data_IF_452337311092
#
_entry.id   IF_452337311092
#
_cell.length_a   1.000
_cell.length_b   1.000
_cell.length_c   1.000
_cell.angle_alpha   90.00
_cell.angle_beta   90.00
_cell.angle_gamma   90.00
#
_symmetry.space_group_name_H-M   'P 1'
#
loop_
_entity.id
_entity.type
_entity.pdbx_description
1 polymer ?
#
# COMPACT_ATOMS: atom_id res chain seq x y z
N UNK A 1 30.05 9.84 14.02
CA UNK A 1 29.06 8.96 14.83
C UNK A 1 28.30 8.50 13.50
N UNK A 2 28.26 6.87 13.49
CA UNK A 2 27.58 5.93 12.93
C UNK A 2 26.38 5.32 12.72
N UNK A 3 25.52 6.44 11.93
CA UNK A 3 24.02 6.33 11.86
C UNK A 3 23.82 4.67 11.51
N UNK A 4 23.57 3.55 12.22
CA UNK A 4 23.08 1.88 11.67
C UNK A 4 21.63 2.53 11.51
N UNK A 5 20.81 2.14 9.85
CA UNK A 5 19.59 2.37 9.91
C UNK A 5 19.32 1.55 9.07
N UNK A 6 18.56 0.51 9.72
CA UNK A 6 18.24 -0.93 9.17
C UNK A 6 16.87 -0.79 9.07
N UNK A 7 16.35 -0.94 7.58
CA UNK A 7 14.95 -1.37 7.49
C UNK A 7 14.56 -2.54 6.64
N UNK A 8 13.71 -3.14 7.51
CA UNK A 8 13.22 -4.58 7.14
C UNK A 8 12.10 -4.60 6.42
N UNK A 9 12.44 -4.91 5.22
CA UNK A 9 11.02 -4.75 4.21
C UNK A 9 11.02 -6.37 3.39
N UNK A 10 9.99 -6.51 2.83
CA UNK A 10 9.30 -7.36 1.53
C UNK A 10 9.63 -6.31 0.25
N UNK A 11 10.02 -6.98 -0.63
CA UNK A 11 9.57 -6.96 -2.33
C UNK A 11 8.43 -6.10 -2.76
N UNK A 12 7.50 -6.61 -2.03
CA UNK A 12 5.92 -6.01 -2.34
C UNK A 12 5.47 -5.52 -1.63
N UNK A 13 5.94 -5.10 -0.40
CA UNK A 13 5.85 -3.97 0.79
C UNK A 13 6.97 -2.91 0.91
N UNK A 14 8.01 -2.98 0.13
CA UNK A 14 9.04 -1.97 0.15
C UNK A 14 8.70 -0.32 -0.47
N UNK A 15 7.29 -0.20 -1.07
CA UNK A 15 7.11 0.99 -1.47
C UNK A 15 6.45 2.27 -0.98
N UNK A 16 6.32 1.84 0.28
CA UNK A 16 5.20 2.76 1.09
C UNK A 16 6.69 4.04 1.59
N UNK A 17 8.12 3.11 1.97
CA UNK A 17 9.33 3.76 2.97
C UNK A 17 10.13 4.21 2.20
N UNK A 18 10.33 3.56 0.97
CA UNK A 18 11.62 3.78 -0.19
C UNK A 18 11.00 5.09 -0.51
N UNK A 19 9.88 5.78 -0.47
CA UNK A 19 9.25 7.11 -1.23
C UNK A 19 9.96 8.41 -0.26
N UNK A 20 9.67 8.24 0.61
CA UNK A 20 10.44 9.47 1.57
C UNK A 20 11.70 9.07 1.42
N UNK A 21 12.33 7.96 2.23
CA UNK A 21 13.78 8.10 1.83
C UNK A 21 14.12 8.71 0.26
N UNK A 22 14.04 8.40 -0.22
CA UNK A 22 14.50 9.10 -2.00
C UNK A 22 13.72 10.41 -2.14
N UNK A 23 12.69 10.84 -1.82
CA UNK A 23 12.18 12.59 -1.48
C UNK A 23 13.00 13.12 -0.89
N UNK A 24 13.29 12.58 0.27
CA UNK A 24 14.12 13.09 1.65
C UNK A 24 15.98 13.50 0.99
N UNK A 25 16.62 12.36 -0.02
CA UNK A 25 17.69 12.53 -0.55
C UNK A 25 18.27 11.13 0.48
N UNK A 26 18.08 10.37 1.09
CA UNK A 26 18.55 9.83 2.71
C UNK A 26 18.91 8.38 1.63
N UNK A 27 20.31 8.21 1.40
CA UNK A 27 20.98 6.93 0.97
C UNK A 27 21.62 6.19 2.08
N UNK A 28 22.08 6.98 3.28
CA UNK A 28 22.82 5.94 3.95
C UNK A 28 22.28 5.04 5.30
N UNK A 29 20.85 4.30 4.19
CA UNK A 29 20.06 3.08 4.94
C UNK A 29 20.12 2.05 4.39
N UNK A 30 20.40 0.61 5.32
CA UNK A 30 20.92 -0.46 4.78
C UNK A 30 19.65 -1.70 4.85
N UNK A 31 19.07 -1.89 3.21
CA UNK A 31 17.84 -2.51 3.39
C UNK A 31 18.00 -4.17 3.73
N UNK A 32 16.93 -4.16 5.04
CA UNK A 32 16.89 -6.34 5.35
C UNK A 32 16.17 -6.66 4.51
N UNK A 33 16.37 -7.48 3.63
CA UNK A 33 14.86 -8.12 2.21
C UNK A 33 14.23 -9.23 3.42
N UNK A 34 12.92 -9.46 3.25
CA UNK A 34 12.07 -10.43 4.43
C UNK A 34 11.41 -11.05 3.08
N UNK A 35 11.52 -12.15 2.86
CA UNK A 35 10.56 -12.79 1.48
C UNK A 35 9.71 -13.60 2.29
N UNK A 36 8.41 -12.55 2.32
CA UNK A 36 6.88 -13.17 3.10
C UNK A 36 6.87 -14.30 2.62
N UNK A 37 6.82 -15.21 1.35
CA UNK A 37 6.64 -16.34 0.89
C UNK A 37 7.06 -17.51 1.76
N UNK A 38 8.27 -17.16 1.85
CA UNK A 38 9.19 -18.22 2.46
C UNK A 38 9.19 -17.73 4.53
N UNK A 39 7.91 -16.66 4.89
CA UNK A 39 7.53 -16.76 6.13
C UNK A 39 8.57 -15.97 7.06
N UNK A 40 9.72 -15.34 6.41
CA UNK A 40 10.78 -14.45 7.31
C UNK A 40 10.55 -13.78 8.23
N UNK A 41 9.18 -13.36 8.03
CA UNK A 41 8.31 -12.29 9.05
C UNK A 41 7.77 -13.02 10.40
N UNK A 42 8.15 -14.01 10.52
CA UNK A 42 7.65 -15.18 11.42
C UNK A 42 8.99 -15.67 12.39
N UNK A 43 10.11 -15.50 11.49
CA UNK A 43 11.48 -15.94 12.54
C UNK A 43 11.25 -15.16 13.32
N UNK A 44 12.19 -15.63 14.46
CA UNK A 44 12.40 -15.60 16.29
C UNK A 44 13.05 -13.30 16.71
N UNK A 45 13.73 -13.90 15.05
CA UNK A 45 14.51 -12.39 15.14
C UNK A 45 14.16 -11.10 15.27
N UNK A 46 13.44 -11.12 13.64
CA UNK A 46 12.05 -10.35 13.61
C UNK A 46 11.16 -10.40 13.75
N UNK A 47 10.45 -11.26 14.94
CA UNK A 47 9.51 -11.14 16.21
C UNK A 47 9.32 -10.52 17.35
N UNK A 48 11.36 -10.20 17.75
CA UNK A 48 11.59 -9.78 18.47
C UNK A 48 11.57 -8.42 18.14
N UNK A 49 11.36 -7.89 16.96
CA UNK A 49 11.45 -6.39 15.99
C UNK A 49 9.64 -5.73 15.83
N UNK A 50 9.32 -6.87 15.60
CA UNK A 50 7.82 -6.31 15.21
C UNK A 50 7.14 -7.93 15.49
N UNK A 51 6.13 -7.28 16.65
CA UNK A 51 5.75 -8.97 16.83
C UNK A 51 3.92 -9.76 16.15
N UNK A 52 4.15 -8.12 15.02
CA UNK A 52 2.77 -8.19 14.55
C UNK A 52 2.95 -9.04 13.16
N UNK A 53 4.67 -9.42 12.96
CA UNK A 53 4.93 -9.96 11.65
C UNK A 53 4.29 -9.21 10.58
N UNK A 54 4.40 -7.85 10.61
CA UNK A 54 4.20 -7.12 9.42
C UNK A 54 5.46 -6.41 9.05
N UNK A 55 5.32 -5.98 7.88
CA UNK A 55 6.59 -5.14 7.35
C UNK A 55 5.89 -3.96 6.84
N UNK A 56 6.53 -2.44 6.86
CA UNK A 56 7.95 -2.73 7.05
C UNK A 56 8.39 -2.47 8.45
N UNK A 57 9.52 -2.51 8.71
CA UNK A 57 10.37 -2.13 10.36
C UNK A 57 11.10 -0.97 10.12
N UNK A 58 11.33 0.02 10.67
CA UNK A 58 12.64 0.94 10.61
C UNK A 58 13.74 0.76 11.83
N UNK A 59 14.64 0.39 11.87
CA UNK A 59 15.64 0.36 13.25
C UNK A 59 16.44 1.58 13.04
N UNK A 60 16.73 2.40 14.09
CA UNK A 60 17.38 3.91 13.79
C UNK A 60 17.99 4.46 15.41
N UNK A 61 19.63 3.91 15.40
CA UNK A 61 19.90 4.08 16.53
C UNK A 61 19.08 3.39 17.90
N UNK A 62 19.22 2.28 17.38
CA UNK A 62 18.58 1.10 18.78
C UNK A 62 16.99 1.07 18.70
N UNK A 63 16.45 2.48 18.65
CA UNK A 63 14.75 2.54 18.22
C UNK A 63 13.87 1.70 17.08
N UNK A 64 13.23 1.31 17.28
CA UNK A 64 11.93 0.51 16.54
C UNK A 64 10.96 0.95 16.27
N UNK A 65 10.63 1.91 14.49
CA UNK A 65 9.84 2.19 14.51
C UNK A 65 8.85 1.26 13.64
N UNK A 66 7.57 1.10 13.78
CA UNK A 66 7.01 0.26 13.10
C UNK A 66 5.63 1.06 12.06
N UNK A 67 4.61 0.83 11.62
CA UNK A 67 4.05 1.07 10.81
C UNK A 67 4.35 2.27 9.77
N UNK A 68 4.08 1.72 8.22
CA UNK A 68 4.63 2.41 7.06
C UNK A 68 4.23 4.25 7.15
N UNK A 69 3.04 4.73 7.57
CA UNK A 69 3.05 6.09 7.80
C UNK A 69 3.68 6.81 9.10
N UNK A 70 3.71 6.49 10.21
CA UNK A 70 4.56 6.12 11.24
C UNK A 70 6.21 6.53 10.59
N UNK A 71 6.84 6.03 10.34
CA UNK A 71 7.77 5.72 9.40
C UNK A 71 8.29 7.06 8.71
N UNK A 72 7.12 6.93 7.74
CA UNK A 72 7.29 8.03 6.56
C UNK A 72 7.03 9.31 7.69
N UNK A 73 6.49 9.47 8.53
CA UNK A 73 6.33 10.95 9.50
C UNK A 73 7.78 11.06 10.24
N UNK A 74 7.97 9.89 10.90
CA UNK A 74 9.33 10.12 11.24
C UNK A 74 10.72 10.42 10.41
N UNK A 75 10.86 9.72 9.47
CA UNK A 75 11.64 10.14 8.46
C UNK A 75 12.17 11.55 8.13
N UNK A 76 10.57 12.20 8.20
CA UNK A 76 9.94 13.63 7.26
C UNK A 76 10.65 14.53 8.44
N UNK A 77 10.41 14.44 10.34
CA UNK A 77 11.05 15.11 10.88
C UNK A 77 12.12 14.71 11.22
N UNK A 78 13.02 13.60 11.00
CA UNK A 78 14.52 13.57 11.24
C UNK A 78 15.14 14.26 9.73
N UNK A 79 14.40 14.50 8.96
CA UNK A 79 15.00 15.68 8.21
C UNK A 79 14.37 16.52 7.08
N UNK A 80 14.06 17.79 7.75
CA UNK A 80 13.02 18.21 7.71
C UNK A 80 13.64 19.23 6.24
N UNK A 81 14.25 19.25 5.70
CA UNK A 81 14.33 19.55 4.14
C UNK A 81 14.11 18.55 2.95
N UNK A 82 13.63 18.18 1.94
CA UNK A 82 12.13 19.05 1.71
C UNK A 82 11.15 18.61 2.65
N UNK A 83 10.50 19.60 3.11
CA UNK A 83 9.15 19.25 3.87
C UNK A 83 8.31 18.38 3.14
N UNK A 84 7.63 17.06 3.69
CA UNK A 84 6.58 16.51 3.15
C UNK A 84 5.38 16.38 4.14
N UNK A 85 5.64 17.67 5.04
CA UNK A 85 4.41 18.13 5.69
C UNK A 85 4.32 19.82 5.70
N UNK A 86 2.91 19.89 5.75
CA UNK A 86 2.68 21.33 5.65
C UNK A 86 3.10 21.81 7.27
N UNK A 87 3.10 23.40 6.95
CA UNK A 87 3.92 24.11 8.04
C UNK A 87 2.51 24.60 8.93
N UNK A 88 1.06 24.87 8.44
CA UNK A 88 0.17 24.60 9.40
C UNK A 88 -0.87 23.82 9.78
N UNK A 89 -0.93 23.84 10.82
CA UNK A 89 -1.84 23.46 11.57
C UNK A 89 -2.93 22.35 11.31
N UNK A 90 -4.00 22.74 10.94
CA UNK A 90 -4.91 22.90 10.11
C UNK A 90 -4.90 21.49 8.76
N UNK A 91 -3.69 22.34 7.73
CA UNK A 91 -3.13 21.50 6.99
C UNK A 91 -2.36 20.14 7.41
N UNK A 92 -2.15 20.19 8.57
CA UNK A 92 -1.31 18.72 8.84
C UNK A 92 -2.44 17.92 9.65
N UNK A 93 -3.52 18.42 9.73
CA UNK A 93 -5.01 17.86 10.40
C UNK A 93 -5.22 16.84 9.37
N UNK A 94 -5.80 17.71 7.65
CA UNK A 94 -5.79 17.38 6.99
C UNK A 94 -5.42 16.02 6.37
N UNK A 95 -4.40 16.60 6.28
CA UNK A 95 -2.49 15.70 5.66
C UNK A 95 -3.28 14.57 6.69
N UNK A 96 -3.44 14.56 8.21
CA UNK A 96 -3.30 13.41 8.79
C UNK A 96 -4.84 12.59 8.48
N UNK A 97 -5.54 13.15 8.19
CA UNK A 97 -7.20 12.18 7.40
C UNK A 97 -6.85 11.91 6.41
N UNK A 98 -6.26 12.19 5.82
CA UNK A 98 -5.59 11.29 4.56
C UNK A 98 -4.51 10.33 4.39
N UNK A 99 -3.84 10.17 5.19
CA UNK A 99 -3.35 9.40 5.73
C UNK A 99 -3.44 7.65 6.67
N UNK A 100 -4.44 8.51 7.39
CA UNK A 100 -5.42 7.82 8.12
C UNK A 100 -6.57 6.50 7.23
N UNK A 101 -7.31 7.57 6.07
CA UNK A 101 -7.82 6.66 4.70
C UNK A 101 -7.18 5.98 4.36
N UNK A 102 -5.73 5.89 4.08
CA UNK A 102 -5.03 5.38 3.21
C UNK A 102 -4.47 3.73 4.22
N UNK A 103 -4.23 4.01 5.41
CA UNK A 103 -3.82 3.16 6.21
C UNK A 103 -5.27 2.06 6.51
N UNK A 104 -6.00 2.65 7.41
CA UNK A 104 -7.33 1.94 7.59
C UNK A 104 -8.36 1.09 6.55
N UNK A 105 -8.13 1.74 5.24
CA UNK A 105 -8.86 1.62 4.50
C UNK A 105 -8.78 1.17 2.92
N UNK A 106 -7.45 1.66 2.18
CA UNK A 106 -6.43 1.65 1.35
C UNK A 106 -5.61 0.21 1.50
N UNK A 107 -4.92 0.11 2.59
CA UNK A 107 -4.14 -1.19 2.54
C UNK A 107 -4.94 -2.11 2.88
N UNK A 108 -6.05 -2.34 3.58
CA UNK A 108 -6.86 -3.30 3.87
C UNK A 108 -8.21 -3.92 2.52
N UNK A 109 -8.09 -2.70 1.99
CA UNK A 109 -8.96 -2.87 0.35
C UNK A 109 -7.71 -3.85 -0.50
N UNK A 110 -6.57 -3.20 -0.64
CA UNK A 110 -5.86 -3.81 -1.47
C UNK A 110 -5.14 -5.33 -1.55
N UNK A 111 -5.09 -5.36 0.14
CA UNK A 111 -4.87 -6.44 0.74
C UNK A 111 -5.77 -7.68 0.55
N UNK A 112 -6.85 -7.32 0.14
CA UNK A 112 -8.64 -8.15 0.66
C UNK A 112 -8.22 -8.83 -1.15
N UNK A 113 -8.30 -7.86 -2.14
CA UNK A 113 -7.71 -7.87 -3.68
C UNK A 113 -6.63 -8.87 -3.83
N UNK A 114 -5.59 -8.64 -3.48
CA UNK A 114 -4.52 -9.43 -3.45
C UNK A 114 -4.92 -10.96 -3.06
N UNK A 115 -5.41 -11.31 -1.45
CA UNK A 115 -5.88 -12.29 -1.26
C UNK A 115 -7.19 -13.48 -2.32
N UNK A 116 -7.80 -12.31 -2.90
CA UNK A 116 -9.06 -12.88 -3.79
C UNK A 116 -8.09 -13.17 -5.11
N UNK A 117 -7.36 -12.80 -5.39
CA UNK A 117 -6.46 -12.84 -6.56
C UNK A 117 -5.33 -13.38 -6.78
N UNK A 118 -4.01 -13.22 -6.91
CA UNK A 118 -2.72 -13.52 -6.29
C UNK A 118 -2.50 -14.85 -5.60
N UNK A 119 -2.93 -14.59 -4.20
CA UNK A 119 -2.84 -15.77 -3.38
C UNK A 119 -4.16 -17.13 -3.12
N UNK A 120 -5.31 -16.58 -3.50
CA UNK A 120 -5.92 -17.53 -4.11
C UNK A 120 -5.86 -18.78 -5.15
N UNK A 121 -5.28 -17.72 -6.37
CA UNK A 121 -4.91 -18.17 -7.60
C UNK A 121 -3.66 -18.99 -7.97
N UNK A 122 -2.52 -18.56 -7.20
CA UNK A 122 -1.38 -18.84 -7.51
C UNK A 122 -0.28 -19.43 -6.44
N UNK A 123 -1.01 -19.28 -5.40
CA UNK A 123 -0.53 -19.69 -3.80
C UNK A 123 -1.00 -21.23 -3.83
N UNK A 124 0.00 -22.35 -3.58
CA UNK A 124 -0.83 -23.14 -3.18
C UNK A 124 -1.52 -23.79 -1.26
N UNK A 125 -2.51 -24.34 -1.35
CA UNK A 125 -3.12 -23.86 -0.42
C UNK A 125 -2.68 -24.66 1.11
N UNK A 126 -2.02 -25.61 0.30
CA UNK A 126 -0.46 -26.20 1.44
C UNK A 126 0.00 -24.91 2.48
N UNK A 127 0.42 -23.99 1.89
CA UNK A 127 1.37 -23.14 2.18
C UNK A 127 0.78 -21.38 2.61
N UNK A 128 -0.35 -21.82 2.28
CA UNK A 128 -1.50 -20.46 2.98
C UNK A 128 -1.86 -21.15 4.51
N UNK A 129 -1.97 -22.33 4.46
CA UNK A 129 -2.92 -22.70 5.78
C UNK A 129 -1.40 -22.52 6.92
N UNK A 130 -0.33 -22.71 6.28
CA UNK A 130 0.88 -22.99 6.97
C UNK A 130 1.34 -21.56 7.51
N UNK A 131 1.12 -20.61 6.61
CA UNK A 131 0.86 -19.21 7.11
C UNK A 131 -0.08 -18.79 7.94
N UNK A 132 -1.34 -19.56 7.88
CA UNK A 132 -2.43 -18.62 9.10
C UNK A 132 -1.89 -19.50 10.02
N UNK A 133 -1.08 -20.71 10.47
CA UNK A 133 -1.21 -21.16 11.56
C UNK A 133 -0.36 -19.99 12.72
N UNK A 134 0.52 -19.03 11.72
CA UNK A 134 1.43 -18.24 12.65
C UNK A 134 0.85 -16.79 12.90
N UNK A 135 -0.42 -16.69 11.95
CA UNK A 135 -0.99 -15.31 12.04
C UNK A 135 -1.98 -15.23 13.88
N UNK A 136 -1.34 -14.50 14.23
CA UNK A 136 -1.44 -13.75 15.81
C UNK A 136 -3.27 -13.14 15.76
N UNK A 137 -3.41 -12.44 14.74
CA UNK A 137 -4.52 -11.38 14.26
C UNK A 137 -5.60 -11.99 13.91
N UNK A 138 -6.76 -12.08 14.92
CA UNK A 138 -8.08 -13.34 14.05
C UNK A 138 -8.83 -12.15 12.95
N UNK A 139 -8.80 -10.69 12.95
CA UNK A 139 -9.62 -9.93 11.86
C UNK A 139 -8.58 -10.59 10.42
N UNK A 140 -7.48 -10.53 10.86
CA UNK A 140 -6.36 -10.37 9.59
C UNK A 140 -6.59 -11.84 8.95
N UNK A 141 -6.61 -12.69 9.99
CA UNK A 141 -6.96 -14.11 9.58
C UNK A 141 -7.82 -14.49 8.62
N UNK A 142 -9.42 -14.33 9.42
CA UNK A 142 -10.72 -14.25 8.91
C UNK A 142 -10.42 -13.79 7.49
N UNK A 143 -10.51 -12.22 7.92
CA UNK A 143 -10.29 -11.64 6.15
C UNK A 143 -9.55 -12.50 5.19
N UNK A 144 -8.64 -13.08 5.34
CA UNK A 144 -7.37 -13.52 4.56
C UNK A 144 -7.70 -15.13 4.08
N UNK A 145 -8.46 -15.92 4.98
CA UNK A 145 -9.60 -17.20 4.98
C UNK A 145 -10.63 -17.01 3.93
N UNK A 146 -11.08 -15.91 4.28
CA UNK A 146 -12.36 -15.81 3.80
C UNK A 146 -12.15 -15.12 2.14
N UNK A 147 -11.44 -14.33 1.54
CA UNK A 147 -11.05 -13.90 0.34
C UNK A 147 -10.43 -15.09 -0.45
N UNK A 148 -10.00 -15.93 0.35
CA UNK A 148 -8.99 -17.10 -0.44
C UNK A 148 -10.58 -18.62 -0.36
N UNK A 149 -10.85 -18.56 0.29
CA UNK A 149 -11.88 -19.76 0.51
C UNK A 149 -13.60 -19.13 -0.47
N UNK A 150 -14.03 -18.36 -0.05
CA UNK A 150 -14.93 -17.61 -1.00
C UNK A 150 -14.94 -16.91 -1.81
N UNK A 151 -13.71 -15.96 -2.16
CA UNK A 151 -12.83 -15.48 -3.64
C UNK A 151 -14.00 -14.66 -3.64
N UNK A 152 -14.73 -14.01 -4.76
CA UNK A 152 -15.35 -12.85 -5.07
C UNK A 152 -16.58 -12.84 -4.14
N UNK A 153 -17.37 -13.89 -3.62
CA UNK A 153 -18.80 -13.78 -2.71
C UNK A 153 -18.23 -13.32 -1.54
N UNK A 154 -16.61 -13.41 -0.94
CA UNK A 154 -16.41 -12.61 0.72
C UNK A 154 -16.93 -11.45 0.74
N UNK A 155 -17.39 -11.10 1.99
CA UNK A 155 -17.72 -9.47 2.11
C UNK A 155 -16.72 -9.00 2.04
N UNK A 156 -15.29 -9.48 2.29
CA UNK A 156 -14.08 -8.14 2.02
C UNK A 156 -14.23 -8.26 0.93
N UNK A 157 -14.37 -8.66 -0.22
CA UNK A 157 -14.52 -8.32 -1.37
C UNK A 157 -15.03 -7.00 -1.98
N UNK A 158 -16.56 -7.05 -1.40
CA UNK A 158 -17.55 -5.80 -1.77
C UNK A 158 -16.91 -4.71 -0.81
N UNK A 159 -16.50 -4.88 0.71
CA UNK A 159 -15.94 -4.25 1.55
C UNK A 159 -14.77 -3.52 1.18
N UNK A 160 -13.61 -4.14 0.19
CA UNK A 160 -12.77 -3.48 -0.79
C UNK A 160 -13.20 -2.90 -1.72
N UNK A 161 -14.17 -3.40 -2.66
CA UNK A 161 -14.03 -2.62 -3.52
C UNK A 161 -14.68 -0.95 -3.18
N UNK A 162 -15.83 -1.23 -2.08
CA UNK A 162 -16.62 0.56 -1.49
C UNK A 162 -15.35 0.71 -1.15
N UNK A 163 -13.90 0.67 0.09
CA UNK A 163 -13.40 1.70 0.39
C UNK A 163 -12.44 2.14 -1.25
N UNK A 164 -12.64 1.52 -2.36
CA UNK A 164 -11.33 1.91 -3.11
C UNK A 164 -12.66 3.43 -3.91
N UNK A 165 -13.46 2.82 -4.52
CA UNK A 165 -14.49 3.26 -4.94
C UNK A 165 -14.82 5.45 -4.27
N UNK A 166 -14.74 5.13 -2.45
CA UNK A 166 -14.84 6.25 -1.70
C UNK A 166 -13.50 6.89 -1.99
N UNK A 167 -12.23 6.39 -1.95
CA UNK A 167 -11.07 7.28 -1.90
C UNK A 167 -10.87 7.70 -3.04
N UNK A 168 -10.90 6.81 -4.29
CA UNK A 168 -10.61 7.52 -5.47
C UNK A 168 -11.76 8.47 -5.80
N UNK A 169 -12.91 8.32 -5.21
CA UNK A 169 -13.99 9.80 -5.79
C UNK A 169 -13.47 11.01 -4.35
N UNK A 170 -13.11 10.79 -3.72
CA UNK A 170 -12.44 11.72 -2.97
C UNK A 170 -11.74 12.31 -3.66
N UNK A 171 -10.54 11.65 -4.00
CA UNK A 171 -9.47 12.22 -4.34
C UNK A 171 -9.40 13.38 -6.27
N UNK A 172 -10.46 12.49 -6.89
CA UNK A 172 -11.17 13.23 -7.87
C UNK A 172 -11.89 14.50 -7.74
N UNK A 173 -12.32 14.28 -6.65
CA UNK A 173 -13.05 15.78 -6.34
C UNK A 173 -12.12 16.84 -5.73
N UNK A 174 -11.31 16.17 -4.88
CA UNK A 174 -10.14 17.04 -4.35
C UNK A 174 -9.21 17.70 -5.31
N UNK A 175 -8.75 16.90 -6.58
CA UNK A 175 -8.27 17.28 -7.33
C UNK A 175 -8.59 18.45 -8.46
N UNK A 176 -9.98 17.96 -8.35
CA UNK A 176 -11.13 19.01 -9.54
C UNK A 176 -10.87 20.25 -9.96
N UNK A 177 -10.13 21.02 -8.95
CA UNK A 177 -9.47 22.66 -9.30
C UNK A 177 -8.03 22.51 -9.82
N UNK A 178 -7.38 21.23 -10.15
CA UNK A 178 -6.30 21.29 -11.41
C UNK A 178 -5.10 21.36 -10.43
N UNK A 179 -5.10 21.51 -9.00
CA UNK A 179 -4.13 21.31 -8.12
C UNK A 179 -3.22 19.64 -8.30
N UNK A 180 -1.64 19.97 -8.41
CA UNK A 180 -1.02 18.44 -8.92
C UNK A 180 -0.85 18.02 -7.86
N UNK A 181 -1.05 18.06 -6.42
CA UNK A 181 -0.68 17.12 -5.40
C UNK A 181 -2.27 17.37 -3.92
N UNK A 182 -2.60 16.25 -4.02
CA UNK A 182 -3.86 15.82 -3.08
C UNK A 182 -3.96 17.48 -1.94
N UNK A 183 -2.42 17.38 -1.83
CA UNK A 183 -2.25 18.82 -0.88
C UNK A 183 -2.06 20.42 -0.91
N UNK A 184 -2.37 20.50 -2.10
CA UNK A 184 -2.47 21.65 -3.02
C UNK A 184 -1.00 21.67 -4.09
N UNK A 185 -0.04 22.50 -4.54
CA UNK A 185 0.97 22.64 -4.60
C UNK A 185 2.45 21.68 -4.27
N UNK A 186 2.31 21.33 -2.77
CA UNK A 186 3.39 20.81 -2.67
C UNK A 186 3.03 19.05 -2.26
N UNK A 187 3.84 18.47 -2.62
CA UNK A 187 3.99 17.01 -2.93
C UNK A 187 4.43 16.28 -1.11
N UNK A 188 3.65 15.88 -0.67
CA UNK A 188 3.62 15.61 0.79
C UNK A 188 3.26 14.46 1.27
N UNK A 189 3.25 13.56 2.45
CA UNK A 189 3.36 11.89 3.07
C UNK A 189 1.96 11.40 2.44
N UNK A 190 0.88 12.36 2.45
CA UNK A 190 -0.49 11.83 1.39
C UNK A 190 0.42 11.15 0.25
N UNK A 191 0.44 11.67 -0.94
CA UNK A 191 1.11 11.14 -1.97
C UNK A 191 2.06 9.43 -1.79
N UNK A 192 3.00 9.89 -0.59
CA UNK A 192 4.23 8.57 -0.36
C UNK A 192 3.60 7.57 0.59
N UNK A 193 2.56 8.08 1.13
CA UNK A 193 1.28 6.92 1.73
C UNK A 193 0.64 6.55 0.59
N UNK A 194 -0.26 6.81 -0.01
CA UNK A 194 -1.54 6.49 -0.82
C UNK A 194 -0.77 5.82 -2.04
N UNK A 195 0.00 6.37 -2.69
CA UNK A 195 0.56 5.35 -4.17
C UNK A 195 0.56 4.14 -4.29
N UNK A 196 1.44 4.02 -2.68
CA UNK A 196 1.73 2.29 -2.75
C UNK A 196 0.24 1.48 -3.32
N UNK A 197 -1.16 1.83 -2.17
CA UNK A 197 -2.00 1.01 -3.01
C UNK A 197 -2.23 0.90 -4.38
N UNK A 198 -1.88 2.03 -4.92
CA UNK A 198 -2.99 2.69 -6.30
C UNK A 198 -1.88 1.78 -7.15
N UNK A 199 -0.35 1.58 -6.83
CA UNK A 199 0.66 0.67 -7.35
C UNK A 199 0.12 -0.85 -7.51
N UNK A 200 -0.27 -0.92 -6.57
CA UNK A 200 -1.05 -2.52 -6.03
C UNK A 200 -2.23 -3.00 -6.78
N UNK A 201 -2.92 -2.14 -7.37
CA UNK A 201 -3.93 -2.21 -8.14
C UNK A 201 -3.98 -2.25 -9.36
N UNK A 202 -2.60 -1.02 -9.75
CA UNK A 202 -1.90 -1.19 -10.96
C UNK A 202 -1.27 -3.08 -11.70
N UNK A 203 -0.26 -3.21 -10.66
CA UNK A 203 0.06 -4.48 -10.66
C UNK A 203 -1.12 -5.90 -11.04
N UNK A 204 -1.76 -5.68 -10.43
CA UNK A 204 -3.11 -6.79 -10.32
C UNK A 204 -4.21 -6.25 -11.82
N UNK A 205 -3.62 -5.31 -12.03
CA UNK A 205 -4.56 -4.57 -13.73
C UNK A 205 -6.47 -4.35 -13.45
N UNK A 206 -6.14 -4.24 -12.43
CA UNK A 206 -7.45 -3.85 -11.32
C UNK A 206 -7.68 -1.75 -11.62
N UNK A 207 -6.63 -1.15 -11.92
CA UNK A 207 -6.89 0.08 -12.05
C UNK A 207 -7.78 0.83 -12.44
N UNK A 208 -7.90 0.35 -13.73
CA UNK A 208 -8.72 1.20 -14.74
C UNK A 208 -9.97 0.65 -14.65
N UNK A 209 -10.09 -0.09 -14.02
CA UNK A 209 -11.40 0.02 -13.20
C UNK A 209 -12.15 1.21 -12.72
N UNK A 210 -11.06 1.58 -12.03
CA UNK A 210 -11.68 3.12 -11.11
C UNK A 210 -11.28 4.36 -11.66
N UNK A 211 -10.34 4.52 -12.88
CA UNK A 211 -9.98 5.58 -13.32
C UNK A 211 -10.35 5.98 -14.83
N UNK A 212 -11.17 5.07 -15.25
CA UNK A 212 -11.79 5.21 -16.76
C UNK A 212 -12.60 6.55 -16.51
N UNK A 213 -13.25 6.78 -15.07
CA UNK A 213 -14.41 8.02 -14.85
C UNK A 213 -13.59 8.57 -14.20
N UNK A 214 -12.00 9.11 -14.21
CA UNK A 214 -11.51 9.78 -12.76
C UNK A 214 -10.39 10.58 -13.60
N UNK A 215 -10.31 11.20 -14.31
CA UNK A 215 -8.88 12.16 -15.08
C UNK A 215 -8.36 12.55 -14.30
N UNK A 216 -8.78 13.23 -12.97
CA UNK A 216 -7.93 14.33 -12.17
C UNK A 216 -7.49 13.16 -11.59
N UNK A 217 -7.31 12.01 -10.55
CA UNK A 217 -6.64 10.72 -10.46
C UNK A 217 -5.85 10.17 -11.24
N UNK A 218 -6.30 10.44 -12.40
CA UNK A 218 -5.28 9.13 -13.97
C UNK A 218 -4.02 10.57 -13.62
N UNK A 219 -4.40 12.00 -13.88
CA UNK A 219 -2.97 12.48 -13.97
C UNK A 219 -2.75 12.83 -12.82
N UNK A 220 -2.71 12.82 -11.77
CA UNK A 220 -2.05 12.65 -10.16
C UNK A 220 -1.29 11.22 -10.39
N UNK A 221 -1.98 9.99 -10.71
CA UNK A 221 -0.96 9.10 -10.83
C UNK A 221 0.34 9.54 -12.19
N UNK A 222 0.08 9.62 -12.94
CA UNK A 222 0.69 9.74 -14.07
C UNK A 222 2.17 10.87 -13.53
N UNK A 223 1.69 11.76 -12.79
CA UNK A 223 2.86 12.45 -12.00
C UNK A 223 3.38 11.77 -11.29
N UNK A 224 2.97 10.78 -10.29
CA UNK A 224 3.63 9.97 -9.76
C UNK A 224 4.74 9.22 -9.98
N UNK A 225 3.97 8.87 -11.24
CA UNK A 225 4.81 7.27 -11.72
C UNK A 225 6.25 8.11 -12.59
N UNK A 226 6.50 9.48 -12.67
CA UNK A 226 7.21 10.15 -13.42
C UNK A 226 8.80 10.49 -12.24
N UNK A 227 8.33 10.74 -11.14
CA UNK A 227 9.00 11.07 -10.18
C UNK A 227 9.99 10.26 -9.83
N UNK A 228 11.44 10.17 -9.78
CA UNK A 228 12.45 9.71 -8.84
C UNK A 228 12.42 8.52 -8.27
N UNK A 229 11.52 9.35 -6.92
CA UNK A 229 11.35 8.20 -5.92
C UNK A 229 10.51 7.32 -6.10
N UNK A 230 9.84 7.28 -7.71
CA UNK A 230 8.66 5.93 -8.11
C UNK A 230 9.33 4.95 -8.51
N UNK A 231 10.46 5.30 -9.94
CA UNK A 231 11.56 4.57 -10.33
C UNK A 231 12.15 3.81 -9.07
N UNK A 232 12.55 4.43 -8.04
CA UNK A 232 13.57 3.98 -7.17
C UNK A 232 12.70 2.74 -5.88
N UNK A 233 10.94 2.71 -6.26
CA UNK A 233 10.34 1.77 -6.20
C UNK A 233 10.62 0.18 -7.35
N UNK A 234 10.52 0.47 -8.67
CA UNK A 234 10.66 -0.38 -9.46
C UNK A 234 12.49 -1.23 -9.05
N UNK A 235 13.15 -0.28 -8.65
CA UNK A 235 14.70 -1.31 -8.53
C UNK A 235 14.78 -2.01 -7.50
N UNK A 236 13.85 -2.65 -7.45
CA UNK A 236 14.26 -3.49 -5.43
C UNK A 236 15.55 -4.58 -6.21
N UNK A 237 16.69 -4.58 -5.84
CA UNK A 237 17.61 -5.45 -6.14
C UNK A 237 17.25 -6.93 -5.49
N UNK A 238 17.16 -7.64 -7.36
CA UNK A 238 16.71 -8.97 -7.52
C UNK A 238 14.99 -9.25 -7.45
N UNK A 239 14.29 -8.24 -7.81
CA UNK A 239 12.97 -8.44 -8.38
C UNK A 239 13.47 -7.79 -9.85
N UNK A 240 12.26 -9.06 -11.09
CA UNK A 240 12.50 -8.64 -12.29
C UNK A 240 10.93 -8.42 -12.87
N UNK A 241 10.97 -8.48 -13.93
CA UNK A 241 9.21 -7.53 -14.62
C UNK A 241 8.93 -8.78 -14.44
N UNK A 242 9.19 -10.02 -14.41
CA UNK A 242 8.67 -11.45 -14.21
C UNK A 242 7.75 -11.55 -12.98
N UNK A 243 8.52 -11.22 -11.72
CA UNK A 243 8.01 -11.01 -10.59
C UNK A 243 6.47 -10.48 -10.28
N UNK A 244 5.98 -9.90 -11.56
CA UNK A 244 4.73 -8.98 -11.21
C UNK A 244 3.57 -9.63 -12.16
N UNK A 245 4.27 -10.34 -12.99
CA UNK A 245 3.24 -11.56 -14.03
C UNK A 245 2.10 -12.18 -13.37
N UNK A 246 2.43 -13.00 -12.31
CA UNK A 246 1.03 -13.45 -11.42
C UNK A 246 0.70 -12.29 -10.51
N UNK A 247 0.69 -11.65 -10.71
CA UNK A 247 -0.13 -10.61 -9.90
C UNK A 247 -0.91 -9.85 -11.27
N UNK A 248 -0.08 -9.40 -12.55
CA UNK A 248 -1.50 -9.23 -13.52
C UNK A 248 -2.39 -10.27 -14.14
N UNK A 249 -1.73 -11.88 -14.13
CA UNK A 249 -2.82 -12.30 -14.36
C UNK A 249 -3.49 -13.25 -13.61
N UNK A 250 -3.02 -12.91 -12.55
CA UNK A 250 -4.20 -13.46 -11.24
C UNK A 250 -5.52 -12.18 -11.38
N UNK A 251 -5.09 -11.02 -11.69
CA UNK A 251 -6.31 -9.75 -11.72
C UNK A 251 -6.70 -9.58 -12.35
N UNK A 252 -5.98 -10.46 -14.12
CA UNK A 252 -7.08 -9.94 -15.09
C UNK A 252 -7.92 -10.66 -14.95
N UNK A 253 -7.80 -12.36 -14.61
CA UNK A 253 -8.66 -13.49 -14.69
C UNK A 253 -9.97 -13.08 -13.64
N UNK A 254 -10.28 -11.85 -13.25
CA UNK A 254 -11.41 -11.27 -12.20
C UNK A 254 -11.81 -9.96 -12.61
N UNK A 255 -11.04 -8.96 -13.24
CA UNK A 255 -11.03 -7.98 -13.51
C UNK A 255 -12.78 -7.41 -13.86
N UNK A 256 -13.13 -8.19 -14.67
CA UNK A 256 -14.77 -8.37 -15.22
C UNK A 256 -15.60 -8.16 -14.02
N UNK A 257 -15.16 -9.04 -13.53
CA UNK A 257 -16.31 -9.31 -12.18
C UNK A 257 -16.09 -8.41 -11.28
N UNK A 258 -15.08 -8.00 -10.68
CA UNK A 258 -15.19 -6.67 -9.56
C UNK A 258 -15.60 -5.79 -10.51
N UNK A 259 -15.64 -5.26 -11.37
CA UNK A 259 -16.00 -4.27 -12.62
C UNK A 259 -17.40 -4.58 -12.17
N UNK A 260 -18.24 -5.70 -12.66
CA UNK A 260 -19.69 -6.46 -11.95
C UNK A 260 -20.35 -5.85 -10.64
N UNK A 261 -18.80 -6.20 -9.63
CA UNK A 261 -19.58 -5.90 -8.34
C UNK A 261 -19.24 -3.89 -7.89
N UNK A 262 -18.70 -3.01 -8.68
CA UNK A 262 -18.04 -2.33 -8.33
C UNK A 262 -19.66 -1.21 -8.86
N UNK A 263 -20.51 -1.81 -9.80
CA UNK A 263 -21.47 -1.06 -10.96
C UNK A 263 -22.82 -1.34 -9.73
N UNK A 264 -22.57 -2.59 -9.20
CA UNK A 264 -23.24 -3.10 -7.99
C UNK A 264 -23.44 -2.21 -6.78
N UNK A 265 -22.27 -2.25 -6.69
CA UNK A 265 -21.90 -1.31 -5.10
C UNK A 265 -22.38 0.12 -5.37
N UNK A 266 -21.91 0.69 -6.95
CA UNK A 266 -22.59 2.04 -7.19
C UNK A 266 -24.22 2.40 -6.78
N UNK A 267 -24.86 1.31 -7.21
CA UNK A 267 -26.01 1.11 -7.87
C UNK A 267 -27.33 0.75 -6.41
N UNK A 268 -26.60 -0.03 -5.84
CA UNK A 268 -27.47 -0.63 -4.91
C UNK A 268 -27.32 -0.19 -3.39
N UNK A 269 -25.55 0.12 -2.73
CA UNK A 269 -25.28 0.76 -1.82
C UNK A 269 -25.17 2.12 -1.99
N UNK A 270 -26.30 3.16 -0.66
CA UNK A 270 -26.22 4.46 -0.97
C UNK A 270 -24.80 4.97 -0.58
N UNK A 271 -24.72 6.19 -1.27
CA UNK A 271 -23.12 6.90 -1.02
C UNK A 271 -23.99 7.89 -0.37
N UNK A 272 -24.03 8.11 0.90
CA UNK A 272 -23.64 8.82 1.82
C UNK A 272 -22.76 10.10 1.64
#
# INVERSE_FOLDING_TARGET
>A
MSWSRCAWESPSDSSVRRRPLAEKGIDDWIPQKLLLLNRDQFKPEYLKLNPKAQVPTLVHNENVIRESSIICDYLDDLTPDPALKPKDLADRAHLREWIKDADESGYQATASLNFVTKFRLEIPRKQLVERWQKVSDIDRLHRQQSCVFEGLKSPYVLRAIGACERIFKKMEETLSDGRPWIMGEQFTLVETTSAPFVKVLEMLRLLDIWLDDRPNVQRWWESIAVRQSYKALEEYPGQSEDDDAPHAKAGAAVANKIGELLEHYRTTIPQL
#
